data_IF_089075773114
#
_entry.id   IF_089075773114
#
_cell.length_a   1.000
_cell.length_b   1.000
_cell.length_c   1.000
_cell.angle_alpha   90.00
_cell.angle_beta   90.00
_cell.angle_gamma   90.00
#
_symmetry.space_group_name_H-M   'P 1'
#
loop_
_entity.id
_entity.type
_entity.pdbx_description
1 polymer ?
#
# COMPACT_ATOMS: atom_id res chain seq x y z
N UNK A 1 5.84 21.91 -18.99
CA UNK A 1 6.03 21.44 -17.90
C UNK A 1 5.68 20.37 -17.94
N UNK A 2 6.65 19.18 -17.19
CA UNK A 2 6.28 17.87 -16.80
C UNK A 2 5.45 18.43 -15.35
N UNK A 3 4.57 17.23 -14.96
CA UNK A 3 3.26 17.15 -14.46
C UNK A 3 4.24 16.97 -12.95
N UNK A 4 4.31 17.22 -12.19
CA UNK A 4 4.65 17.14 -10.86
C UNK A 4 3.96 16.49 -10.05
N UNK A 5 3.82 15.23 -9.38
CA UNK A 5 3.11 14.55 -8.13
C UNK A 5 3.86 14.21 -7.03
N UNK A 6 3.36 14.67 -6.09
CA UNK A 6 3.52 15.17 -4.79
C UNK A 6 2.86 13.31 -3.85
N UNK A 7 3.64 12.77 -2.97
CA UNK A 7 3.15 11.95 -2.46
C UNK A 7 3.86 11.93 -1.11
N UNK A 8 2.69 12.44 0.03
CA UNK A 8 2.20 12.53 1.26
C UNK A 8 3.17 11.67 2.01
N UNK A 9 4.14 11.30 1.70
CA UNK A 9 4.84 9.81 2.44
C UNK A 9 6.30 9.83 3.08
N UNK A 10 6.69 9.50 4.46
CA UNK A 10 8.00 9.63 4.83
C UNK A 10 8.53 8.02 4.44
N UNK A 11 7.66 7.09 4.16
CA UNK A 11 8.38 6.13 3.96
C UNK A 11 8.79 5.55 2.36
N UNK A 12 10.02 5.11 2.36
CA UNK A 12 11.55 5.06 1.77
C UNK A 12 11.30 3.65 1.07
N UNK A 13 10.52 2.62 1.88
CA UNK A 13 9.96 1.69 0.71
C UNK A 13 8.47 1.89 -0.11
N UNK A 14 7.64 2.36 0.49
CA UNK A 14 6.71 2.61 0.10
C UNK A 14 6.70 3.76 -1.59
N UNK A 15 7.80 4.49 -1.39
CA UNK A 15 8.35 5.65 -2.70
C UNK A 15 9.16 4.52 -3.28
N UNK A 16 9.92 3.68 -3.31
CA UNK A 16 10.17 3.01 -4.08
C UNK A 16 9.23 2.30 -4.75
N UNK A 17 8.35 1.69 -4.27
CA UNK A 17 7.52 0.26 -4.88
C UNK A 17 6.41 1.60 -5.78
N UNK A 18 6.03 2.75 -5.56
CA UNK A 18 5.17 3.59 -6.01
C UNK A 18 6.11 4.47 -7.18
N UNK A 19 7.29 4.42 -6.86
CA UNK A 19 8.32 5.05 -8.19
C UNK A 19 8.40 3.87 -9.52
N UNK A 20 8.69 2.83 -9.21
CA UNK A 20 8.44 1.23 -10.18
C UNK A 20 7.01 1.14 -10.52
N UNK A 21 6.05 1.50 -10.32
CA UNK A 21 4.43 1.35 -10.46
C UNK A 21 4.37 2.36 -11.98
N UNK A 22 4.95 3.61 -11.15
CA UNK A 22 4.69 4.96 -12.65
C UNK A 22 5.78 5.26 -13.08
N UNK A 23 6.54 4.56 -13.37
CA UNK A 23 8.16 4.55 -14.16
C UNK A 23 7.27 4.95 -15.50
N UNK A 24 6.85 4.44 -15.85
CA UNK A 24 6.81 4.52 -17.27
C UNK A 24 5.35 5.86 -17.92
N UNK A 25 5.77 6.66 -16.24
CA UNK A 25 4.39 7.94 -17.10
C UNK A 25 5.71 9.19 -17.35
N UNK A 26 5.20 10.00 -17.71
CA UNK A 26 6.26 11.23 -18.22
C UNK A 26 6.07 12.04 -17.25
N UNK A 27 5.64 11.75 -15.90
CA UNK A 27 5.49 12.49 -14.52
C UNK A 27 6.57 12.37 -13.79
N UNK A 28 7.11 13.88 -13.21
CA UNK A 28 7.79 13.60 -11.79
C UNK A 28 7.50 13.33 -10.52
N UNK A 29 7.76 12.29 -9.80
CA UNK A 29 7.66 12.21 -8.91
C UNK A 29 8.39 12.36 -7.44
N UNK A 30 8.14 12.53 -6.78
CA UNK A 30 8.61 13.06 -5.41
C UNK A 30 8.04 13.03 -4.05
N UNK A 31 8.82 12.55 -3.37
CA UNK A 31 8.25 12.57 -1.94
C UNK A 31 7.83 13.77 -1.15
N UNK A 32 6.92 14.14 -0.33
CA UNK A 32 7.01 15.40 0.29
C UNK A 32 8.14 15.87 1.26
N UNK A 33 8.96 14.97 1.26
CA UNK A 33 10.69 15.47 2.60
C UNK A 33 11.02 15.98 0.72
N UNK A 34 10.80 15.32 -0.37
CA UNK A 34 12.05 15.85 -1.64
C UNK A 34 10.96 17.35 -2.08
N UNK A 35 9.92 17.31 -1.58
CA UNK A 35 9.06 18.33 -1.79
C UNK A 35 9.59 19.99 -1.37
N UNK A 36 10.13 19.66 -0.17
CA UNK A 36 10.47 20.43 0.85
C UNK A 36 9.34 20.52 2.06
N UNK A 37 8.68 19.37 2.03
CA UNK A 37 7.53 19.52 3.37
C UNK A 37 7.74 18.43 4.22
N UNK A 38 7.99 19.59 5.65
CA UNK A 38 8.51 18.48 6.62
C UNK A 38 7.62 18.96 7.98
N UNK A 39 6.84 18.04 7.53
CA UNK A 39 5.50 17.78 8.69
C UNK A 39 5.00 16.66 9.15
N UNK A 40 4.65 16.83 10.80
CA UNK A 40 4.08 15.28 11.71
C UNK A 40 2.63 15.71 10.98
N UNK A 41 2.38 14.38 10.38
CA UNK A 41 0.66 14.65 10.31
C UNK A 41 -0.04 13.82 11.51
N UNK A 42 -0.35 13.76 11.84
CA UNK A 42 -1.71 12.87 12.91
C UNK A 42 -2.75 12.27 12.51
N UNK A 43 -2.62 10.88 12.46
CA UNK A 43 -3.19 9.84 11.42
C UNK A 43 -4.55 9.36 12.30
N UNK A 44 -5.56 10.39 12.25
CA UNK A 44 -6.38 10.28 13.32
C UNK A 44 -8.23 9.61 12.91
N UNK A 45 -8.02 9.10 11.40
CA UNK A 45 -8.83 8.55 10.71
C UNK A 45 -9.22 7.32 11.38
N UNK A 46 -10.51 7.18 11.07
CA UNK A 46 -11.14 5.79 11.56
C UNK A 46 -11.10 4.65 10.27
N UNK A 47 -10.98 5.10 8.96
CA UNK A 47 -10.27 3.75 8.13
C UNK A 47 -9.19 4.31 7.27
N UNK A 48 -9.03 3.72 6.76
CA UNK A 48 -7.77 3.64 5.84
C UNK A 48 -8.27 5.44 4.68
N UNK A 49 -9.46 5.09 4.38
CA UNK A 49 -9.75 6.38 3.03
C UNK A 49 -9.27 7.81 3.78
N UNK A 50 -10.17 7.67 5.27
CA UNK A 50 -9.94 9.05 6.30
C UNK A 50 -8.77 9.38 6.58
N UNK A 51 -7.36 8.54 6.61
CA UNK A 51 -6.06 8.39 6.70
C UNK A 51 -5.21 9.03 5.40
N UNK A 52 -5.92 8.42 4.94
CA UNK A 52 -5.31 8.88 3.28
C UNK A 52 -5.49 10.22 2.51
N UNK A 53 -6.38 10.67 2.64
CA UNK A 53 -7.40 11.92 2.62
C UNK A 53 -7.03 13.05 4.02
N UNK A 54 -6.59 13.00 5.16
CA UNK A 54 -5.98 13.29 5.81
C UNK A 54 -4.34 13.78 5.67
N UNK A 55 -3.46 12.82 5.31
CA UNK A 55 -2.24 12.77 4.59
C UNK A 55 -2.39 13.73 3.44
N UNK A 56 -3.16 13.38 2.57
CA UNK A 56 -2.78 14.26 1.30
C UNK A 56 -3.24 15.83 1.18
N UNK A 57 -4.10 15.73 2.07
CA UNK A 57 -4.57 17.18 2.22
C UNK A 57 -4.04 18.16 3.58
N UNK A 58 -3.37 17.49 4.55
CA UNK A 58 -1.91 18.24 4.99
C UNK A 58 -0.95 18.72 4.21
N UNK A 59 -0.59 18.02 3.53
CA UNK A 59 0.65 18.18 2.36
C UNK A 59 0.26 19.20 1.12
N UNK A 60 -0.71 18.99 0.22
CA UNK A 60 -1.74 19.77 -0.22
C UNK A 60 -1.86 21.58 -0.20
N UNK A 61 -2.39 21.72 1.52
CA UNK A 61 -2.08 22.73 1.63
C UNK A 61 -0.88 23.86 2.05
N UNK A 62 0.24 23.31 1.71
CA UNK A 62 1.58 23.70 1.57
C UNK A 62 1.71 24.01 0.10
N UNK A 63 1.20 22.61 -0.57
CA UNK A 63 1.98 23.18 -2.08
C UNK A 63 0.49 22.96 -3.00
N UNK A 64 0.09 24.04 -2.86
CA UNK A 64 -1.58 24.61 -3.32
C UNK A 64 -1.48 24.16 -5.32
N UNK A 65 -0.10 24.30 -5.97
CA UNK A 65 -0.07 24.05 -7.22
C UNK A 65 0.44 22.61 -7.95
N UNK A 66 0.57 21.42 -6.54
CA UNK A 66 0.80 20.17 -7.25
C UNK A 66 -0.28 19.15 -6.56
N UNK A 67 -0.78 18.46 -7.98
CA UNK A 67 -1.25 16.95 -7.23
C UNK A 67 -0.42 16.36 -5.77
N UNK A 68 -1.22 16.01 -5.24
CA UNK A 68 -0.79 15.55 -3.77
C UNK A 68 -1.12 14.28 -3.76
N UNK A 69 -1.14 13.27 -3.75
CA UNK A 69 -1.19 11.67 -3.44
C UNK A 69 -0.77 11.94 -2.04
N UNK A 70 -1.57 10.42 -1.42
CA UNK A 70 -0.81 9.51 -0.43
C UNK A 70 -2.04 8.77 -0.22
N UNK A 71 -1.28 7.47 0.34
CA UNK A 71 -1.88 6.12 0.83
C UNK A 71 -1.76 6.01 2.35
N UNK A 72 -2.65 5.27 3.01
CA UNK A 72 -3.04 4.82 3.70
C UNK A 72 -2.53 2.52 3.30
N UNK A 73 -2.42 2.09 4.11
CA UNK A 73 -2.36 0.47 3.81
C UNK A 73 -1.99 -0.15 5.05
N UNK A 74 -2.37 -1.33 5.14
CA UNK A 74 -2.60 -2.38 5.99
C UNK A 74 -2.84 -3.96 5.95
N UNK A 75 -2.55 -4.49 6.98
CA UNK A 75 -3.05 -5.63 7.28
C UNK A 75 -4.75 -6.31 7.64
N UNK A 76 -5.44 -6.47 7.01
CA UNK A 76 -6.61 -6.81 8.29
C UNK A 76 -6.91 -8.63 8.27
N UNK A 77 -6.62 -9.47 8.97
CA UNK A 77 -6.76 -10.64 9.68
C UNK A 77 -8.37 -11.04 10.16
N UNK A 78 -9.10 -11.91 9.75
CA UNK A 78 -10.21 -11.78 9.66
C UNK A 78 -10.62 -12.58 11.29
N UNK A 79 -9.72 -13.54 11.30
CA UNK A 79 -10.28 -14.54 12.41
C UNK A 79 -9.33 -13.36 13.96
N UNK A 80 -9.24 -12.31 13.57
CA UNK A 80 -8.61 -11.09 14.54
C UNK A 80 -9.10 -10.49 14.48
N UNK A 81 -10.67 -10.25 14.13
CA UNK A 81 -11.52 -9.31 13.82
C UNK A 81 -10.58 -7.72 13.12
N UNK A 82 -10.31 -7.83 12.02
CA UNK A 82 -9.36 -7.23 11.08
C UNK A 82 -8.59 -6.76 11.90
N UNK A 83 -7.77 -7.05 13.13
CA UNK A 83 -6.17 -6.27 13.37
C UNK A 83 -5.66 -6.98 12.39
N UNK A 84 -4.69 -6.50 12.43
CA UNK A 84 -4.35 -5.12 13.07
C UNK A 84 -4.98 -3.50 12.19
N UNK A 85 -5.65 -3.55 10.73
CA UNK A 85 -6.35 -2.57 10.11
C UNK A 85 -5.62 -1.46 10.29
N UNK A 86 -5.99 -0.23 10.39
CA UNK A 86 -5.46 1.36 10.12
C UNK A 86 -4.41 1.12 11.31
N UNK A 87 -4.35 0.24 12.26
CA UNK A 87 -3.02 0.74 13.00
C UNK A 87 -1.71 -0.45 12.70
N UNK A 88 -1.56 -0.64 11.68
CA UNK A 88 -1.18 -2.02 10.65
C UNK A 88 1.05 -1.50 10.95
N UNK A 89 1.26 0.12 11.00
CA UNK A 89 2.54 0.55 11.20
C UNK A 89 2.90 0.73 12.33
N UNK A 90 1.96 0.81 12.97
CA UNK A 90 1.91 1.63 14.34
C UNK A 90 2.10 0.16 15.55
N UNK A 91 1.21 -0.84 15.21
CA UNK A 91 1.04 -2.28 16.28
C UNK A 91 1.85 -2.73 16.65
N UNK A 92 2.32 -3.13 17.86
CA UNK A 92 2.82 -3.58 19.07
C UNK A 92 4.07 -2.23 18.96
N UNK A 93 3.96 -1.32 18.71
CA UNK A 93 4.50 0.14 19.24
C UNK A 93 5.39 0.44 17.67
N UNK A 94 5.76 1.69 17.37
CA UNK A 94 6.43 2.11 15.92
C UNK A 94 7.98 1.60 15.92
N UNK A 95 8.51 1.45 16.77
CA UNK A 95 10.13 1.04 16.50
C UNK A 95 10.10 -0.43 16.82
N UNK A 96 9.01 -1.35 17.09
CA UNK A 96 8.76 -2.54 17.19
C UNK A 96 9.05 -3.02 15.39
N UNK A 97 10.15 -4.02 15.39
CA UNK A 97 10.78 -4.55 14.10
C UNK A 97 9.38 -5.25 13.04
N UNK A 98 9.79 -5.90 12.23
CA UNK A 98 8.35 -6.45 11.65
C UNK A 98 8.26 -8.08 11.99
N UNK A 99 9.63 -8.32 12.18
CA UNK A 99 9.76 -9.80 12.81
C UNK A 99 9.17 -10.00 13.85
N UNK A 100 9.35 -9.27 14.70
CA UNK A 100 8.77 -9.07 16.03
C UNK A 100 7.25 -9.13 15.56
N UNK A 101 6.76 -8.32 14.66
CA UNK A 101 5.01 -7.91 14.40
C UNK A 101 4.59 -9.40 13.78
N UNK A 102 5.23 -9.90 13.13
CA UNK A 102 4.95 -11.25 12.41
C UNK A 102 4.94 -12.26 13.10
N UNK A 103 5.66 -12.39 14.18
CA UNK A 103 5.72 -13.44 15.47
C UNK A 103 4.07 -13.55 15.72
N UNK A 104 4.18 -12.00 16.39
CA UNK A 104 2.91 -12.17 17.01
C UNK A 104 1.74 -12.86 16.30
N UNK A 105 1.64 -12.42 14.83
CA UNK A 105 0.43 -12.74 14.55
C UNK A 105 0.33 -14.39 13.87
N UNK A 106 2.06 -14.91 13.64
CA UNK A 106 1.91 -16.40 13.52
C UNK A 106 1.70 -17.16 14.89
N UNK A 107 1.86 -16.72 15.95
CA UNK A 107 1.51 -17.14 17.33
C UNK A 107 0.12 -17.08 17.87
N UNK A 108 -0.49 -16.15 17.81
CA UNK A 108 -2.12 -16.00 17.67
C UNK A 108 -2.78 -16.80 16.69
N UNK A 109 -2.36 -17.30 15.82
CA UNK A 109 -3.06 -18.10 14.96
C UNK A 109 -2.52 -19.40 14.73
N UNK A 110 -1.53 -19.75 15.59
CA UNK A 110 -1.35 -21.24 16.56
C UNK A 110 -2.46 -21.96 16.47
N UNK A 111 -2.16 -23.09 15.85
CA UNK A 111 -3.66 -24.03 15.98
C UNK A 111 -5.29 -23.48 14.84
N UNK A 112 -5.09 -22.34 14.27
CA UNK A 112 -6.07 -22.24 13.61
C UNK A 112 -5.83 -22.62 11.91
N UNK A 113 -6.76 -23.37 11.45
CA UNK A 113 -7.01 -24.01 10.53
C UNK A 113 -6.72 -22.77 9.42
N UNK A 114 -6.50 -23.11 7.84
CA UNK A 114 -5.94 -22.53 6.78
C UNK A 114 -7.54 -21.93 6.62
N UNK A 115 -8.68 -22.47 6.75
CA UNK A 115 -9.74 -21.67 6.08
C UNK A 115 -10.55 -20.58 6.89
N UNK A 116 -9.95 -20.20 8.32
CA UNK A 116 -9.99 -19.43 8.96
C UNK A 116 -9.02 -18.29 9.08
N UNK A 117 -7.68 -18.39 8.44
CA UNK A 117 -6.76 -17.77 8.48
C UNK A 117 -6.37 -16.81 7.19
N UNK A 118 -8.01 -16.27 6.72
CA UNK A 118 -8.00 -15.40 5.38
C UNK A 118 -7.77 -14.11 5.97
N UNK A 119 -7.12 -13.33 5.21
CA UNK A 119 -6.61 -12.35 5.20
C UNK A 119 -6.59 -10.98 3.97
N UNK A 120 -6.26 -9.87 4.40
CA UNK A 120 -6.07 -8.75 3.05
C UNK A 120 -5.12 -7.61 3.26
N UNK A 121 -4.75 -7.46 2.47
CA UNK A 121 -3.81 -6.17 2.31
C UNK A 121 -4.84 -5.24 1.86
N UNK A 122 -4.98 -4.17 2.57
CA UNK A 122 -5.64 -3.09 2.06
C UNK A 122 -4.77 -1.49 1.94
N UNK A 123 -5.11 -0.96 0.74
CA UNK A 123 -4.87 0.53 0.35
C UNK A 123 -5.69 1.33 -0.05
N UNK A 124 -5.75 1.91 0.93
CA UNK A 124 -6.30 3.03 0.19
C UNK A 124 -5.38 4.27 -0.26
N UNK A 125 -5.74 4.61 -2.05
CA UNK A 125 -5.01 6.36 -2.00
C UNK A 125 -6.04 7.68 -1.99
N UNK A 126 -5.74 8.55 -1.91
CA UNK A 126 -6.36 9.59 -1.15
C UNK A 126 -5.13 10.85 -2.87
N UNK A 127 -6.01 11.48 -3.39
CA UNK A 127 -5.96 12.65 -4.41
C UNK A 127 -6.17 13.74 -4.34
N UNK A 128 -5.45 14.73 -4.04
CA UNK A 128 -5.70 16.11 -3.82
C UNK A 128 -5.51 16.94 -4.72
N UNK A 129 -6.39 17.25 -5.51
CA UNK A 129 -6.00 18.46 -6.83
C UNK A 129 -5.72 19.57 -6.52
N UNK A 130 -5.17 20.44 -7.61
CA UNK A 130 -4.89 21.87 -7.24
C UNK A 130 -6.37 23.05 -7.21
N UNK A 131 -7.44 22.17 -7.54
CA UNK A 131 -8.63 22.97 -7.82
C UNK A 131 -9.50 22.45 -6.46
N UNK A 132 -8.90 22.28 -5.78
CA UNK A 132 -9.46 21.82 -4.01
C UNK A 132 -10.33 20.06 -4.31
N UNK A 133 -10.39 19.40 -5.59
CA UNK A 133 -10.93 18.65 -5.65
C UNK A 133 -10.49 16.96 -4.94
N UNK A 134 -10.93 15.93 -4.52
CA UNK A 134 -10.28 15.10 -4.16
C UNK A 134 -10.93 13.55 -4.36
N UNK A 135 -10.41 13.20 -4.88
CA UNK A 135 -10.14 11.95 -5.19
C UNK A 135 -9.95 10.62 -4.14
N UNK A 136 -10.44 9.33 -4.29
CA UNK A 136 -10.54 8.27 -3.20
C UNK A 136 -10.64 7.15 -3.64
N UNK A 137 -9.67 6.16 -3.79
CA UNK A 137 -9.80 4.97 -4.35
C UNK A 137 -8.84 3.97 -3.11
N UNK A 138 -9.78 2.67 -2.89
CA UNK A 138 -9.50 1.29 -1.88
C UNK A 138 -9.36 0.12 -3.46
N UNK A 139 -8.21 -0.65 -2.85
CA UNK A 139 -8.31 -1.86 -3.58
C UNK A 139 -7.53 -2.36 -2.30
N UNK A 140 -8.33 -4.11 -2.68
CA UNK A 140 -7.30 -5.07 -1.98
C UNK A 140 -6.82 -6.72 -2.50
N UNK A 141 -5.86 -6.96 -1.89
CA UNK A 141 -5.72 -8.25 -2.21
C UNK A 141 -6.02 -9.36 -1.29
N UNK A 142 -6.36 -10.27 -1.63
CA UNK A 142 -7.16 -11.24 -0.52
C UNK A 142 -5.82 -12.41 -0.50
N UNK A 143 -5.83 -13.17 0.43
CA UNK A 143 -4.67 -14.00 0.55
C UNK A 143 -5.24 -14.73 2.08
N UNK A 144 -4.08 -14.89 3.05
CA UNK A 144 -4.21 -15.56 4.05
C UNK A 144 -3.12 -15.83 4.68
N UNK A 145 -2.68 -15.59 6.41
CA UNK A 145 -1.66 -15.61 6.65
C UNK A 145 -1.01 -17.09 6.50
N UNK A 146 0.21 -17.08 6.57
CA UNK A 146 0.98 -18.35 6.27
C UNK A 146 1.30 -18.76 7.83
N UNK A 147 1.94 -20.01 7.48
CA UNK A 147 2.18 -20.78 9.24
C UNK A 147 3.28 -20.39 9.30
N UNK A 148 4.15 -19.76 8.87
CA UNK A 148 5.82 -19.63 9.06
C UNK A 148 6.15 -18.63 8.34
N UNK A 149 6.81 -17.40 8.53
CA UNK A 149 7.64 -16.46 7.38
C UNK A 149 8.53 -17.48 6.51
N UNK A 150 7.91 -16.74 5.13
CA UNK A 150 8.88 -16.79 4.10
C UNK A 150 9.52 -15.89 3.08
N UNK A 151 10.28 -15.80 2.68
CA UNK A 151 10.87 -15.01 1.48
C UNK A 151 11.50 -14.22 1.76
N UNK A 152 11.84 -12.54 1.22
CA UNK A 152 13.09 -11.82 1.94
C UNK A 152 12.78 -10.88 1.13
N UNK A 153 11.85 -10.45 -0.15
CA UNK A 153 11.59 -9.51 -0.90
C UNK A 153 10.28 -8.86 -0.10
N UNK A 154 10.29 -7.35 -0.56
CA UNK A 154 9.19 -6.67 -0.01
C UNK A 154 9.42 -6.14 1.15
N UNK A 155 8.53 -5.63 2.40
CA UNK A 155 8.64 -5.25 3.57
C UNK A 155 7.08 -5.69 4.15
N UNK A 156 7.33 -5.06 5.80
CA UNK A 156 6.17 -4.77 6.32
C UNK A 156 5.61 -6.82 6.90
N UNK A 157 4.58 -7.11 6.48
CA UNK A 157 3.82 -8.39 6.93
C UNK A 157 4.06 -9.63 5.12
N UNK A 158 4.64 -8.59 4.59
CA UNK A 158 4.60 -9.32 3.27
C UNK A 158 5.44 -10.83 3.52
N UNK A 159 6.19 -11.32 4.34
CA UNK A 159 7.15 -12.77 4.60
C UNK A 159 5.94 -13.69 5.37
N UNK A 160 4.86 -13.26 5.96
CA UNK A 160 3.18 -13.82 6.58
C UNK A 160 2.01 -13.98 6.13
N UNK A 161 2.12 -12.99 4.67
CA UNK A 161 0.96 -12.65 3.70
C UNK A 161 1.12 -13.93 2.80
N UNK A 162 0.38 -15.08 2.59
CA UNK A 162 0.46 -16.45 1.22
C UNK A 162 -0.81 -15.74 0.17
N UNK A 163 -0.42 -16.02 -0.63
CA UNK A 163 -1.14 -15.99 -1.68
C UNK A 163 -1.62 -17.40 -2.89
N UNK A 164 -3.30 -17.86 -1.73
CA UNK A 164 -3.28 -18.98 -2.81
C UNK A 164 -3.19 -19.52 -4.42
N UNK A 165 -3.73 -18.54 -4.77
CA UNK A 165 -3.24 -18.79 -6.86
C UNK A 165 -1.62 -18.58 -6.50
N UNK A 166 -0.68 -18.26 -6.03
CA UNK A 166 0.61 -18.10 -6.58
C UNK A 166 1.09 -19.54 -5.49
N UNK A 167 0.55 -19.69 -4.62
CA UNK A 167 1.38 -20.81 -3.73
C UNK A 167 2.94 -20.47 -3.14
N UNK A 168 2.63 -18.46 -2.98
CA UNK A 168 4.04 -18.28 -2.02
C UNK A 168 3.45 -17.05 -1.14
N UNK A 169 4.13 -16.51 -0.35
CA UNK A 169 4.26 -15.93 -0.28
C UNK A 169 4.75 -14.35 -0.47
N UNK A 170 4.16 -13.52 -0.21
CA UNK A 170 3.87 -11.84 -1.02
C UNK A 170 5.67 -11.51 -1.22
N UNK A 171 6.40 -12.04 -0.24
CA UNK A 171 8.09 -11.60 -0.11
C UNK A 171 8.50 -13.01 -0.79
N UNK A 172 7.96 -14.01 -1.25
CA UNK A 172 8.73 -14.50 -2.23
C UNK A 172 8.93 -14.39 -3.57
N UNK A 173 7.60 -13.18 -3.97
CA UNK A 173 7.39 -12.73 -5.25
C UNK A 173 8.84 -11.67 -5.44
N UNK A 174 9.28 -11.64 -6.82
CA UNK A 174 9.87 -10.64 -7.26
C UNK A 174 9.13 -9.21 -6.81
N UNK A 175 10.43 -8.56 -7.41
CA UNK A 175 9.54 -6.54 -6.83
C UNK A 175 8.38 -6.49 -8.17
N UNK A 176 8.64 -6.98 -9.05
CA UNK A 176 8.15 -6.87 -10.34
C UNK A 176 6.68 -7.83 -10.06
N UNK A 177 6.52 -9.20 -10.24
CA UNK A 177 5.51 -9.72 -9.54
C UNK A 177 4.50 -8.89 -8.46
N UNK A 178 5.20 -8.78 -7.62
CA UNK A 178 4.73 -8.53 -6.37
C UNK A 178 3.50 -6.88 -6.53
N UNK A 179 4.40 -6.07 -7.47
CA UNK A 179 3.54 -4.79 -7.81
C UNK A 179 2.45 -5.02 -9.22
N UNK A 180 2.30 -6.14 -10.15
CA UNK A 180 1.32 -6.31 -10.82
C UNK A 180 -0.10 -6.99 -9.78
N UNK A 181 0.48 -7.52 -8.58
CA UNK A 181 -0.54 -8.15 -8.28
C UNK A 181 -1.21 -7.25 -6.37
N UNK A 182 -0.52 -6.36 -6.24
CA UNK A 182 -0.21 -5.95 -5.16
C UNK A 182 -1.58 -4.52 -5.15
N UNK A 183 -2.10 -4.65 -3.84
CA UNK A 183 -2.87 -3.58 -3.53
C UNK A 183 -3.30 -2.22 -4.26
N UNK A 184 -1.62 -1.82 -4.06
CA UNK A 184 -0.75 -0.54 -4.33
C UNK A 184 -0.57 0.06 -6.03
N UNK A 185 -0.02 -0.88 -6.63
CA UNK A 185 -0.36 -1.75 -8.02
C UNK A 185 -1.65 -0.80 -8.60
N UNK A 186 -2.66 -1.54 -7.84
CA UNK A 186 -4.31 -2.00 -8.63
C UNK A 186 -4.66 0.25 -8.31
N UNK A 187 -4.64 0.57 -6.81
CA UNK A 187 -5.22 1.64 -6.48
C UNK A 187 -4.00 2.39 -7.55
N UNK A 188 -3.06 3.02 -7.49
CA UNK A 188 -2.32 3.58 -8.10
C UNK A 188 -2.81 4.03 -9.69
N UNK A 189 -2.57 2.20 -10.23
CA UNK A 189 -3.14 2.46 -11.50
C UNK A 189 -4.55 2.96 -11.82
N UNK A 190 -5.18 2.31 -11.31
CA UNK A 190 -7.00 3.30 -10.83
C UNK A 190 -6.81 4.91 -11.05
N UNK A 191 -5.98 5.17 -10.65
CA UNK A 191 -5.75 6.58 -9.93
C UNK A 191 -5.60 7.30 -11.38
N UNK A 192 -4.63 6.83 -11.80
CA UNK A 192 -3.75 7.33 -13.22
C UNK A 192 -4.48 7.17 -14.80
N UNK A 193 -5.30 5.92 -14.38
CA UNK A 193 -6.19 5.90 -15.51
C UNK A 193 -7.68 6.67 -15.51
N UNK A 194 -8.03 7.12 -14.39
CA UNK A 194 -8.89 8.13 -14.25
C UNK A 194 -8.27 9.59 -14.07
N UNK A 195 -7.17 10.15 -14.55
CA UNK A 195 -6.89 11.42 -14.48
C UNK A 195 -6.10 11.41 -15.76
N UNK A 196 -5.92 10.15 -16.85
CA UNK A 196 -5.68 10.31 -18.30
C UNK A 196 -6.64 10.03 -18.89
N UNK A 197 -8.19 10.57 -19.31
CA UNK A 197 -8.56 10.06 -20.22
C UNK A 197 -8.67 10.17 -21.49
N UNK A 198 -7.65 9.88 -22.27
CA UNK A 198 -6.87 9.21 -23.97
C UNK A 198 -6.34 8.49 -23.40
N UNK A 199 -6.18 7.13 -23.16
CA UNK A 199 -5.17 6.20 -23.62
C UNK A 199 -5.23 5.13 -22.10
N UNK A 200 -5.73 3.83 -22.39
CA UNK A 200 -5.23 2.56 -22.11
C UNK A 200 -6.63 1.42 -22.38
N UNK A 201 -5.74 0.81 -22.85
CA UNK A 201 -6.14 -0.85 -22.98
C UNK A 201 -5.83 -1.42 -21.75
N UNK A 202 -7.11 -2.34 -21.19
CA UNK A 202 -5.98 -3.28 -20.07
C UNK A 202 -5.64 -4.58 -20.68
N UNK A 203 -4.03 -4.46 -20.34
CA UNK A 203 -3.54 -5.57 -20.42
C UNK A 203 -3.44 -6.54 -19.41
N UNK A 204 -4.30 -7.68 -19.61
CA UNK A 204 -4.01 -8.94 -18.26
C UNK A 204 -3.18 -9.71 -18.66
N UNK A 205 -2.14 -9.89 -17.89
CA UNK A 205 -1.10 -10.06 -17.96
C UNK A 205 -1.28 -11.40 -16.77
N UNK A 206 -1.00 -12.81 -17.45
CA UNK A 206 -1.09 -13.52 -16.19
C UNK A 206 0.36 -14.14 -16.02
N UNK A 207 0.50 -14.23 -14.36
CA UNK A 207 1.68 -14.32 -13.85
C UNK A 207 1.79 -16.19 -13.05
N UNK A 208 3.27 -16.25 -14.01
CA UNK A 208 2.98 -17.59 -13.55
C UNK A 208 3.43 -18.10 -12.27
N UNK A 209 3.17 -19.11 -11.43
CA UNK A 209 3.12 -19.58 -10.21
C UNK A 209 4.70 -19.65 -9.57
N UNK A 210 4.78 -19.52 -8.39
CA UNK A 210 6.14 -19.73 -8.03
C UNK A 210 6.58 -21.11 -8.23
N UNK A 211 7.80 -21.64 -8.73
CA UNK A 211 8.47 -23.02 -8.96
C UNK A 211 9.73 -23.17 -7.63
#
# INVERSE_FOLDING_TARGET
>A
MKRRIVFATGNENKMKEIRMILSDLNTEIVSMKEAGVDIDIVEDGMSFEENAEIKARSVARILTNDIVLADDSGLEIDYLDKAPGIYSARFAGEDTSYDIKNRIFLDRLEGVPDEERTARFVCAVAAVFPDGSVDVVRETIEGRIAHESAGTHGFGYDPIFYLPEYGCTTAQLSPEQKNEVSHRGKSEMIYYESTDSQRYTRQTYRIRPCS
#
